data_IF_703532697610
#
_entry.id   IF_703532697610
#
_cell.length_a   1.000
_cell.length_b   1.000
_cell.length_c   1.000
_cell.angle_alpha   90.00
_cell.angle_beta   90.00
_cell.angle_gamma   90.00
#
_symmetry.space_group_name_H-M   'P 1'
#
loop_
_entity.id
_entity.type
_entity.pdbx_description
1 polymer ?
#
# COMPACT_ATOMS: atom_id res chain seq x y z
N UNK A 1 4.46 -16.25 32.82
CA UNK A 1 3.43 -14.64 32.69
C UNK A 1 2.95 -14.88 31.50
N UNK A 2 1.57 -15.08 31.82
CA UNK A 2 0.56 -15.17 30.66
C UNK A 2 0.37 -13.78 30.33
N UNK A 3 0.74 -13.44 28.87
CA UNK A 3 0.53 -12.39 28.22
C UNK A 3 -1.65 -12.09 28.38
N UNK A 4 -1.90 -11.23 28.80
CA UNK A 4 -3.40 -10.81 28.76
C UNK A 4 -3.69 -10.72 27.21
N UNK A 5 -4.44 -11.39 26.49
CA UNK A 5 -5.36 -11.99 25.49
C UNK A 5 -5.54 -10.43 25.00
N UNK A 6 -5.16 -10.23 24.00
CA UNK A 6 -5.61 -8.59 22.87
C UNK A 6 -6.98 -9.24 23.11
N UNK A 7 -8.07 -8.32 22.55
CA UNK A 7 -9.43 -9.01 22.73
C UNK A 7 -9.47 -8.11 21.08
N UNK A 8 -9.66 -8.97 20.04
CA UNK A 8 -9.65 -8.55 18.70
C UNK A 8 -11.21 -8.39 18.60
N UNK A 9 -11.20 -6.93 17.60
CA UNK A 9 -12.62 -6.55 17.44
C UNK A 9 -12.81 -5.50 16.69
N UNK A 10 -14.02 -5.59 15.72
CA UNK A 10 -13.58 -4.23 14.28
C UNK A 10 -13.81 -2.73 14.75
N UNK A 11 -12.57 -2.38 14.97
CA UNK A 11 -12.21 -0.64 15.42
C UNK A 11 -12.57 0.01 14.03
N UNK A 12 -13.71 1.21 15.09
CA UNK A 12 -13.96 2.43 14.12
C UNK A 12 -12.97 3.17 13.31
N UNK A 13 -11.37 2.84 13.80
CA UNK A 13 -10.50 3.70 12.62
C UNK A 13 -10.17 3.13 11.40
N UNK A 14 -10.42 1.48 11.31
CA UNK A 14 -10.23 0.70 10.42
C UNK A 14 -11.72 1.16 9.07
N UNK A 15 -13.07 1.31 9.52
CA UNK A 15 -14.17 1.79 8.94
C UNK A 15 -13.94 3.50 8.23
N UNK A 16 -13.45 4.45 9.30
CA UNK A 16 -12.92 5.54 9.04
C UNK A 16 -11.43 5.41 7.59
N UNK A 17 -10.74 4.99 7.61
CA UNK A 17 -9.67 4.75 7.01
C UNK A 17 -10.23 4.05 5.64
N UNK A 18 -10.68 3.03 5.35
CA UNK A 18 -11.74 2.57 4.14
C UNK A 18 -12.49 3.70 3.62
N UNK A 19 -13.34 3.82 4.25
CA UNK A 19 -14.25 5.59 3.91
C UNK A 19 -13.15 6.80 2.91
N UNK A 20 -12.24 6.92 3.72
CA UNK A 20 -11.28 8.24 3.19
C UNK A 20 -10.53 7.46 2.42
N UNK A 21 -9.94 6.37 1.75
CA UNK A 21 -9.60 5.20 1.02
C UNK A 21 -10.70 5.30 -0.08
N UNK A 22 -11.92 4.86 0.09
CA UNK A 22 -12.95 4.82 -0.73
C UNK A 22 -12.99 6.52 -1.75
N UNK A 23 -13.01 7.24 -1.27
CA UNK A 23 -13.14 8.54 -1.43
C UNK A 23 -11.69 8.89 -2.57
N UNK A 24 -10.82 8.81 -1.62
CA UNK A 24 -9.36 9.13 -2.35
C UNK A 24 -9.70 8.42 -3.66
N UNK A 25 -9.98 7.37 -3.93
CA UNK A 25 -9.94 6.61 -5.14
C UNK A 25 -10.86 6.78 -6.11
N UNK A 26 -12.54 7.53 -4.76
CA UNK A 26 -13.26 7.71 -6.22
C UNK A 26 -13.19 9.34 -7.25
N UNK A 27 -12.24 9.95 -6.05
CA UNK A 27 -11.47 11.31 -6.29
C UNK A 27 -10.77 10.77 -8.04
N UNK A 28 -9.46 10.13 -7.77
CA UNK A 28 -8.82 10.23 -8.47
C UNK A 28 -9.22 9.15 -9.87
N UNK A 29 -10.11 8.34 -9.63
CA UNK A 29 -10.74 7.87 -10.87
C UNK A 29 -11.64 8.66 -11.49
N UNK A 30 -12.35 9.67 -10.99
CA UNK A 30 -13.12 10.71 -11.71
C UNK A 30 -12.19 12.01 -12.55
N UNK A 31 -11.07 12.28 -11.50
CA UNK A 31 -9.75 12.79 -11.96
C UNK A 31 -8.91 11.89 -12.96
N UNK A 32 -9.12 11.29 -13.38
CA UNK A 32 -8.66 10.14 -14.34
C UNK A 32 -9.44 10.23 -16.09
N UNK A 33 -10.94 10.31 -15.45
CA UNK A 33 -11.80 9.94 -16.77
C UNK A 33 -12.18 11.58 -17.14
N UNK A 34 -11.25 12.21 -16.32
CA UNK A 34 -11.45 14.36 -16.95
C UNK A 34 -10.30 14.67 -17.82
N UNK A 35 -8.91 13.62 -17.16
CA UNK A 35 -7.98 14.40 -17.68
C UNK A 35 -7.70 13.30 -18.37
N UNK A 36 -7.96 12.16 -18.94
CA UNK A 36 -7.35 11.33 -20.29
C UNK A 36 -7.52 12.12 -21.38
N UNK A 37 -8.66 12.86 -21.42
CA UNK A 37 -7.85 14.25 -22.94
C UNK A 37 -6.76 15.17 -22.82
N UNK A 38 -6.24 15.40 -21.90
CA UNK A 38 -5.22 16.27 -21.28
C UNK A 38 -3.79 15.66 -20.83
N UNK A 39 -3.53 14.24 -20.54
CA UNK A 39 -2.30 13.23 -20.21
C UNK A 39 -1.36 13.46 -21.53
N UNK A 40 -2.56 12.96 -22.50
CA UNK A 40 -1.35 12.83 -24.06
C UNK A 40 -0.52 14.31 -24.58
N UNK A 41 -1.28 15.52 -23.80
CA UNK A 41 -0.39 15.99 -24.07
C UNK A 41 1.14 16.70 -23.13
N UNK A 42 0.82 16.30 -21.85
CA UNK A 42 1.50 16.47 -20.69
C UNK A 42 3.36 15.46 -20.71
N UNK A 43 3.33 13.86 -21.15
CA UNK A 43 4.01 13.35 -21.58
C UNK A 43 5.62 14.06 -22.24
N UNK A 44 4.80 14.93 -23.05
CA UNK A 44 6.22 15.70 -23.87
C UNK A 44 7.16 16.98 -23.43
N UNK A 45 6.65 17.05 -22.64
CA UNK A 45 7.52 18.07 -21.95
C UNK A 45 8.35 17.76 -20.41
N UNK A 46 7.69 16.49 -19.84
CA UNK A 46 8.36 16.62 -18.78
C UNK A 46 10.12 15.47 -19.06
N UNK A 47 10.27 15.14 -20.49
CA UNK A 47 10.96 14.88 -21.17
C UNK A 47 12.57 16.20 -20.65
N UNK A 48 11.93 17.04 -20.87
CA UNK A 48 12.94 18.32 -21.36
C UNK A 48 13.75 18.41 -19.60
N UNK A 49 12.95 17.99 -18.53
CA UNK A 49 13.57 18.32 -17.58
C UNK A 49 14.34 17.37 -17.24
N UNK A 50 15.28 16.39 -17.63
CA UNK A 50 15.72 15.18 -17.43
C UNK A 50 16.87 15.31 -18.31
N UNK A 51 16.85 16.23 -19.44
CA UNK A 51 18.09 16.62 -19.69
C UNK A 51 19.51 16.97 -19.32
N UNK A 52 18.98 17.39 -18.56
CA UNK A 52 19.90 18.22 -17.45
C UNK A 52 20.95 16.60 -16.83
N UNK A 53 20.23 15.96 -16.21
CA UNK A 53 20.83 14.45 -15.41
C UNK A 53 22.14 13.62 -16.12
N UNK A 54 22.99 13.12 -15.85
CA UNK A 54 23.72 12.31 -16.40
C UNK A 54 22.82 11.07 -16.79
N UNK A 55 22.83 10.59 -17.63
CA UNK A 55 22.30 9.04 -17.72
C UNK A 55 22.41 7.75 -16.93
N UNK A 56 23.45 7.84 -16.23
CA UNK A 56 24.16 6.55 -15.19
C UNK A 56 23.23 6.87 -13.90
N UNK A 57 22.84 8.28 -13.72
CA UNK A 57 22.09 8.92 -12.52
C UNK A 57 20.54 8.02 -12.57
N UNK A 58 20.32 8.14 -13.84
CA UNK A 58 18.76 7.90 -14.04
C UNK A 58 18.40 6.63 -14.26
N UNK A 59 19.71 5.75 -14.76
CA UNK A 59 19.98 4.09 -14.81
C UNK A 59 19.88 3.37 -13.26
N UNK A 60 20.80 3.83 -12.52
CA UNK A 60 20.95 3.66 -11.10
C UNK A 60 19.53 4.14 -10.04
N UNK A 61 18.92 5.39 -10.45
CA UNK A 61 17.88 5.76 -9.86
C UNK A 61 16.97 4.40 -10.02
N UNK A 62 16.20 3.90 -11.10
CA UNK A 62 15.51 3.29 -11.87
C UNK A 62 15.98 1.72 -10.73
N UNK A 63 17.48 0.94 -11.03
CA UNK A 63 17.56 0.06 -11.04
C UNK A 63 17.04 -0.03 -9.15
N UNK A 64 17.87 0.64 -8.19
CA UNK A 64 17.43 0.63 -6.95
C UNK A 64 16.03 0.93 -6.34
N UNK A 65 15.26 1.70 -7.31
CA UNK A 65 13.71 1.92 -7.14
C UNK A 65 13.28 0.35 -7.24
N UNK A 66 13.30 -0.77 -8.43
CA UNK A 66 13.07 -1.94 -8.91
C UNK A 66 13.73 -2.73 -7.89
N UNK A 67 14.71 -2.34 -7.34
CA UNK A 67 15.30 -3.42 -6.27
C UNK A 67 14.84 -3.50 -4.64
N UNK A 68 14.74 -2.49 -4.48
CA UNK A 68 13.67 -1.70 -3.15
C UNK A 68 12.28 -2.14 -3.34
N UNK A 69 11.44 -2.25 -4.80
CA UNK A 69 10.24 -2.90 -4.94
C UNK A 69 10.24 -4.23 -5.07
N UNK A 70 11.16 -5.30 -4.89
CA UNK A 70 11.28 -6.24 -4.65
C UNK A 70 11.75 -6.75 -3.45
N UNK A 71 12.64 -6.14 -2.90
CA UNK A 71 13.22 -6.65 -1.21
C UNK A 71 12.08 -6.39 -0.29
N UNK A 72 11.73 -5.13 -0.34
CA UNK A 72 10.45 -4.46 0.72
C UNK A 72 9.83 -5.59 0.98
N UNK A 73 8.69 -5.92 0.10
CA UNK A 73 7.62 -7.17 0.00
C UNK A 73 8.35 -8.75 0.66
N UNK A 74 9.30 -8.72 -0.29
CA UNK A 74 9.79 -10.12 0.42
C UNK A 74 10.63 -9.99 1.38
N UNK A 75 10.85 -8.92 1.89
CA UNK A 75 11.77 -9.10 3.31
C UNK A 75 10.36 -8.75 4.76
N UNK A 76 9.50 -8.58 4.23
CA UNK A 76 7.93 -8.47 5.08
C UNK A 76 7.07 -9.70 5.07
N UNK A 77 7.18 -10.30 4.25
CA UNK A 77 6.85 -11.58 4.32
C UNK A 77 7.75 -12.54 4.85
N UNK A 78 9.07 -12.78 4.90
CA UNK A 78 9.92 -13.72 5.47
C UNK A 78 9.96 -13.52 6.74
N UNK A 79 10.03 -11.63 7.40
CA UNK A 79 10.17 -11.57 8.77
C UNK A 79 8.97 -11.95 8.94
N UNK A 80 7.89 -12.00 9.17
CA UNK A 80 6.52 -12.15 8.98
C UNK A 80 6.43 -14.12 9.05
N UNK A 81 7.17 -14.48 7.89
CA UNK A 81 7.32 -16.25 8.15
C UNK A 81 7.82 -16.67 9.52
N UNK A 82 9.10 -15.74 9.41
CA UNK A 82 10.00 -16.19 10.59
C UNK A 82 9.76 -16.18 12.30
N UNK A 83 8.69 -14.47 11.97
CA UNK A 83 7.95 -14.84 13.35
C UNK A 83 7.00 -15.58 13.75
N UNK A 84 6.76 -16.72 12.77
CA UNK A 84 5.36 -17.74 12.71
C UNK A 84 4.32 -16.92 12.92
N UNK A 85 4.40 -15.89 12.94
CA UNK A 85 3.04 -15.30 12.48
C UNK A 85 2.34 -15.17 11.83
N UNK A 86 1.96 -17.00 11.04
CA UNK A 86 1.32 -17.18 10.37
C UNK A 86 -0.14 -16.27 9.56
N UNK A 87 -1.19 -16.21 11.19
CA UNK A 87 -2.31 -15.23 10.83
C UNK A 87 -2.01 -14.39 10.05
N UNK A 88 -1.43 -13.46 10.30
CA UNK A 88 -0.62 -12.14 9.69
C UNK A 88 -0.44 -11.84 8.46
N UNK A 89 0.16 -13.38 8.15
CA UNK A 89 1.10 -12.94 6.62
C UNK A 89 0.04 -13.91 5.90
N UNK A 90 -1.18 -14.46 6.29
CA UNK A 90 -2.45 -15.10 5.71
C UNK A 90 -3.31 -13.77 5.25
N UNK A 91 -3.46 -12.87 6.04
CA UNK A 91 -4.09 -11.98 5.47
C UNK A 91 -3.59 -10.72 4.65
N UNK A 92 -2.64 -10.83 5.05
CA UNK A 92 -1.40 -9.82 3.91
C UNK A 92 -1.41 -10.28 2.33
N UNK A 93 -1.34 -11.49 2.54
CA UNK A 93 -1.64 -12.48 1.36
C UNK A 93 -2.49 -12.18 0.42
N UNK A 94 -3.78 -12.50 1.38
CA UNK A 94 -5.05 -12.52 1.15
C UNK A 94 -5.50 -10.73 0.39
N UNK A 95 -4.95 -9.92 0.93
CA UNK A 95 -5.10 -8.43 0.79
C UNK A 95 -4.43 -8.60 -0.72
N UNK A 96 -2.86 -8.71 -0.84
CA UNK A 96 -2.44 -8.80 -2.25
C UNK A 96 -3.38 -9.40 -3.43
N UNK A 97 -3.98 -10.81 -2.94
CA UNK A 97 -4.52 -11.79 -4.08
C UNK A 97 -5.18 -11.04 -4.59
N UNK A 98 -6.29 -10.26 -3.47
CA UNK A 98 -7.28 -9.31 -4.06
C UNK A 98 -7.22 -8.27 -4.48
N UNK A 99 -6.29 -7.53 -4.10
CA UNK A 99 -5.87 -6.56 -5.22
C UNK A 99 -5.25 -6.54 -6.71
N UNK A 100 -4.74 -7.65 -7.13
CA UNK A 100 -3.89 -8.08 -8.00
C UNK A 100 -5.70 -8.58 -9.26
N UNK A 101 -6.53 -9.56 -8.24
CA UNK A 101 -7.20 -9.88 -8.93
C UNK A 101 -8.36 -8.86 -9.50
N UNK A 102 -8.96 -7.83 -8.53
CA UNK A 102 -9.24 -6.47 -9.00
C UNK A 102 -9.08 -5.70 -10.17
N UNK A 103 -7.91 -5.39 -9.65
CA UNK A 103 -7.07 -4.81 -10.93
C UNK A 103 -6.98 -5.30 -12.02
N UNK A 104 -6.63 -6.81 -11.99
CA UNK A 104 -6.42 -7.41 -13.50
C UNK A 104 -8.22 -7.78 -13.68
N UNK A 105 -9.02 -7.48 -12.94
CA UNK A 105 -10.67 -7.23 -14.02
C UNK A 105 -10.70 -6.10 -14.81
N UNK A 106 -10.32 -4.83 -13.59
CA UNK A 106 -10.37 -3.64 -14.13
C UNK A 106 -9.68 -3.44 -15.65
N UNK A 107 -8.26 -4.07 -15.33
CA UNK A 107 -8.04 -4.22 -16.51
C UNK A 107 -7.95 -4.99 -17.69
N UNK A 108 -8.72 -6.08 -17.67
CA UNK A 108 -9.30 -6.88 -18.81
C UNK A 108 -10.14 -6.24 -19.43
N UNK A 109 -11.53 -4.94 -18.72
CA UNK A 109 -12.13 -4.61 -19.33
C UNK A 109 -12.12 -3.22 -19.92
N UNK A 110 -11.36 -2.58 -19.55
CA UNK A 110 -10.77 -1.23 -20.38
C UNK A 110 -9.66 -1.52 -21.46
N UNK A 111 -8.92 -2.49 -21.14
CA UNK A 111 -8.10 -2.79 -22.69
C UNK A 111 -8.73 -3.09 -23.97
N UNK A 112 -9.75 -3.77 -23.71
CA UNK A 112 -10.42 -4.50 -24.72
C UNK A 112 -11.16 -3.65 -25.88
N UNK A 113 -11.27 -1.93 -25.13
CA UNK A 113 -12.33 -1.47 -25.51
C UNK A 113 -12.02 -0.01 -25.91
N UNK A 114 -10.56 0.25 -25.27
CA UNK A 114 -9.50 1.39 -25.70
C UNK A 114 -8.33 0.69 -26.53
N UNK A 115 -8.23 0.28 -27.35
CA UNK A 115 -6.98 -0.09 -27.92
C UNK A 115 -6.79 1.15 -29.07
N UNK A 116 -5.78 2.06 -28.71
CA UNK A 116 -5.13 2.69 -29.25
C UNK A 116 -4.87 2.61 -31.06
N UNK A 117 -5.25 2.95 -31.90
CA UNK A 117 -4.41 2.79 -33.55
C UNK A 117 -2.98 3.01 -33.31
N UNK A 118 -2.38 2.00 -33.32
CA UNK A 118 -1.08 1.49 -33.73
C UNK A 118 -0.28 3.13 -34.15
N UNK A 119 0.19 4.01 -33.40
CA UNK A 119 1.02 5.11 -33.60
C UNK A 119 2.32 4.52 -33.63
N UNK A 120 3.31 4.36 -34.43
CA UNK A 120 4.45 4.28 -34.77
C UNK A 120 5.22 5.35 -34.35
N UNK A 121 5.45 5.11 -33.08
CA UNK A 121 6.66 6.06 -32.05
C UNK A 121 7.84 5.92 -32.56
N UNK A 122 8.81 6.59 -33.16
CA UNK A 122 10.15 6.43 -33.33
C UNK A 122 10.68 6.25 -31.62
N UNK A 123 11.20 4.88 -31.11
CA UNK A 123 11.49 5.16 -30.12
C UNK A 123 13.15 6.00 -29.86
N UNK A 124 13.47 7.09 -28.78
CA UNK A 124 14.66 7.15 -28.70
C UNK A 124 15.92 6.71 -28.58
N UNK A 125 17.19 7.07 -29.69
CA UNK A 125 18.12 5.89 -29.53
C UNK A 125 19.16 5.51 -28.28
N UNK A 126 19.10 6.09 -27.40
CA UNK A 126 19.35 5.71 -25.62
C UNK A 126 18.69 4.70 -25.54
N UNK A 127 17.11 4.35 -26.13
CA UNK A 127 16.88 3.33 -24.99
C UNK A 127 17.23 1.76 -25.93
N UNK A 128 17.07 2.08 -27.24
CA UNK A 128 17.08 1.21 -27.96
C UNK A 128 18.98 0.61 -29.00
N UNK A 129 19.39 1.42 -28.65
CA UNK A 129 20.80 1.19 -29.37
C UNK A 129 21.60 0.12 -29.64
N UNK A 130 21.10 -1.01 -29.04
CA UNK A 130 21.70 -2.32 -29.16
C UNK A 130 20.51 -3.57 -30.11
N UNK A 131 19.53 -2.90 -30.48
CA UNK A 131 18.32 -3.59 -31.19
C UNK A 131 18.42 -3.41 -32.36
N UNK A 132 19.28 -2.19 -32.82
CA UNK A 132 19.33 -2.19 -34.51
C UNK A 132 20.55 -2.53 -35.27
N UNK A 133 21.45 -2.79 -33.82
CA UNK A 133 22.55 -3.93 -34.14
C UNK A 133 22.72 -5.45 -34.56
N UNK A 134 21.13 -5.99 -33.82
CA UNK A 134 20.47 -7.13 -33.81
C UNK A 134 19.85 -7.14 -35.54
N UNK A 135 19.36 -6.41 -35.95
CA UNK A 135 18.65 -6.42 -37.55
C UNK A 135 19.85 -6.88 -38.58
N UNK A 136 20.87 -7.15 -38.01
CA UNK A 136 21.92 -7.49 -39.27
C UNK A 136 22.56 -9.01 -38.72
N UNK A 137 21.32 -10.05 -38.07
CA UNK A 137 21.41 -11.02 -38.28
C UNK A 137 20.20 -11.90 -38.65
N UNK A 138 20.80 -13.13 -39.48
CA UNK A 138 20.02 -13.29 -40.62
C UNK A 138 18.87 -13.93 -39.53
N UNK A 139 17.65 -13.85 -40.52
CA UNK A 139 16.65 -14.01 -39.91
C UNK A 139 16.29 -15.52 -39.61
N UNK A 140 16.31 -16.19 -38.13
CA UNK A 140 16.08 -17.82 -38.26
C UNK A 140 14.81 -17.61 -38.46
N UNK A 141 14.43 -18.47 -39.67
CA UNK A 141 12.74 -18.81 -39.90
C UNK A 141 12.43 -19.81 -39.03
N UNK A 142 11.17 -19.29 -38.80
CA UNK A 142 10.15 -19.77 -37.32
C UNK A 142 9.76 -21.16 -37.93
N UNK A 143 10.84 -22.16 -37.30
CA UNK A 143 10.28 -23.75 -37.73
C UNK A 143 8.69 -24.26 -36.58
N UNK A 144 7.83 -24.44 -37.08
CA UNK A 144 6.96 -25.62 -36.65
C UNK A 144 6.46 -25.02 -35.36
N UNK A 145 4.82 -25.00 -35.34
CA UNK A 145 3.86 -24.76 -34.43
C UNK A 145 4.23 -25.65 -33.20
N UNK A 146 4.59 -24.94 -31.73
CA UNK A 146 4.37 -25.22 -30.70
C UNK A 146 4.11 -24.23 -29.79
N UNK A 147 3.09 -24.63 -28.75
CA UNK A 147 2.48 -24.09 -27.51
C UNK A 147 3.15 -22.43 -27.26
N UNK A 148 2.62 -21.66 -26.74
CA UNK A 148 2.67 -20.27 -26.28
C UNK A 148 3.71 -20.73 -25.10
N UNK A 149 4.86 -20.21 -25.29
CA UNK A 149 5.90 -19.95 -24.37
C UNK A 149 5.45 -18.64 -23.70
N UNK A 150 5.73 -19.25 -22.18
CA UNK A 150 5.56 -18.26 -20.74
C UNK A 150 6.66 -17.50 -21.32
N UNK A 151 7.10 -17.55 -21.99
CA UNK A 151 8.09 -15.96 -22.77
C UNK A 151 7.37 -14.80 -23.62
N UNK A 152 6.16 -15.01 -24.15
CA UNK A 152 5.29 -14.13 -24.73
C UNK A 152 4.49 -12.84 -23.76
N UNK A 153 4.95 -13.44 -22.64
CA UNK A 153 3.78 -12.66 -21.48
C UNK A 153 4.80 -11.72 -21.18
N UNK A 154 6.18 -11.55 -21.91
CA UNK A 154 7.01 -10.47 -20.87
C UNK A 154 7.73 -10.00 -22.01
N UNK A 155 6.94 -9.76 -23.57
CA UNK A 155 7.67 -9.24 -24.38
C UNK A 155 6.39 -8.15 -25.13
N UNK A 156 6.56 -6.28 -24.56
CA UNK A 156 6.47 -5.94 -25.20
C UNK A 156 6.99 -4.61 -25.01
N UNK A 157 8.09 -4.24 -26.14
CA UNK A 157 7.85 -2.51 -26.66
C UNK A 157 9.17 -1.65 -25.55
N UNK A 158 9.20 -2.32 -24.26
CA UNK A 158 10.44 -1.23 -23.77
C UNK A 158 11.98 -2.20 -23.85
N UNK A 159 12.80 -1.64 -24.58
CA UNK A 159 14.62 -1.53 -24.62
C UNK A 159 15.19 -1.63 -23.49
N UNK A 160 14.13 -2.03 -22.11
CA UNK A 160 14.91 -2.13 -21.10
C UNK A 160 14.40 -3.75 -20.40
N UNK A 161 14.72 -4.58 -20.19
CA UNK A 161 14.09 -5.88 -20.04
C UNK A 161 13.50 -5.86 -18.41
N UNK A 162 11.91 -6.36 -18.83
CA UNK A 162 11.07 -6.42 -17.61
C UNK A 162 10.35 -5.28 -17.63
N UNK A 163 9.23 -5.52 -18.80
CA UNK A 163 7.75 -4.79 -18.98
C UNK A 163 7.62 -3.84 -18.23
N UNK A 164 7.83 -2.27 -17.87
CA UNK A 164 6.95 -1.51 -17.18
C UNK A 164 7.53 -1.87 -15.75
N UNK A 165 8.04 -2.60 -15.08
CA UNK A 165 8.01 -3.26 -13.69
C UNK A 165 8.55 -2.11 -12.77
N UNK A 166 8.24 -1.95 -11.19
CA UNK A 166 6.63 -2.27 -11.15
C UNK A 166 6.14 -1.65 -11.56
N UNK A 167 4.45 -2.22 -11.75
CA UNK A 167 3.73 -1.49 -12.72
C UNK A 167 2.28 -0.81 -11.87
N UNK A 168 1.45 -0.48 -12.21
CA UNK A 168 -0.16 0.32 -11.52
C UNK A 168 -0.69 -1.38 -10.41
N UNK A 169 -0.89 -2.46 -10.80
CA UNK A 169 -1.13 -3.53 -10.04
C UNK A 169 -0.34 -3.85 -9.38
N UNK A 170 0.80 -4.22 -9.64
CA UNK A 170 2.11 -3.99 -8.32
C UNK A 170 2.30 -2.77 -7.38
N UNK A 171 1.96 -1.69 -7.43
CA UNK A 171 1.20 -0.20 -6.62
C UNK A 171 -0.09 -0.76 -5.84
N UNK A 172 -1.22 -1.32 -6.92
CA UNK A 172 -1.97 -1.72 -5.82
C UNK A 172 -2.13 -2.74 -4.59
N UNK A 173 -1.14 -3.84 -5.62
CA UNK A 173 -0.69 -4.97 -4.11
C UNK A 173 0.22 -4.51 -3.05
N UNK A 174 0.87 -3.25 -2.85
CA UNK A 174 2.18 -3.35 -2.53
C UNK A 174 0.78 -2.18 -1.45
N UNK A 175 0.03 -1.53 -1.82
CA UNK A 175 -0.38 -0.48 -1.02
C UNK A 175 -1.35 -1.17 0.05
N UNK A 176 -2.13 -2.30 -0.84
CA UNK A 176 -2.81 -3.27 -0.06
C UNK A 176 -2.27 -3.73 1.29
N UNK A 177 -1.15 -4.52 1.05
CA UNK A 177 -0.04 -4.75 1.84
C UNK A 177 0.21 -3.90 2.98
N UNK A 178 0.57 -2.83 2.88
CA UNK A 178 0.77 -1.75 3.60
C UNK A 178 -0.57 -1.27 4.51
N UNK A 179 -1.87 -1.28 3.90
CA UNK A 179 -3.25 -0.77 4.22
C UNK A 179 -2.98 -2.28 5.52
N UNK A 180 -3.39 -3.36 5.15
CA UNK A 180 -3.55 -4.74 6.13
C UNK A 180 -2.29 -4.55 7.24
N UNK A 181 -1.09 -4.23 7.15
CA UNK A 181 0.23 -3.71 8.08
C UNK A 181 -0.20 -2.46 8.84
N UNK A 182 -0.72 -1.78 8.39
CA UNK A 182 -1.42 -0.28 8.87
C UNK A 182 -1.26 -0.45 10.90
N UNK A 183 -2.14 -1.36 10.96
CA UNK A 183 -2.54 -1.75 12.29
C UNK A 183 -1.22 -2.24 13.30
N UNK A 184 -0.46 -2.60 12.73
CA UNK A 184 0.40 -3.58 13.51
C UNK A 184 1.67 -2.67 13.35
N UNK A 185 2.17 -1.44 12.09
CA UNK A 185 3.34 -0.86 12.50
C UNK A 185 3.12 0.64 13.68
N UNK A 186 4.19 0.74 13.97
CA UNK A 186 4.41 1.96 14.95
C UNK A 186 4.13 3.32 14.40
N UNK A 187 3.53 4.31 14.57
CA UNK A 187 3.51 5.55 14.09
C UNK A 187 4.70 6.31 13.17
N UNK A 188 5.75 5.85 13.66
CA UNK A 188 7.17 5.96 13.05
C UNK A 188 7.58 5.26 11.51
N UNK A 189 7.42 4.14 11.58
CA UNK A 189 7.09 3.58 10.69
C UNK A 189 6.34 3.46 9.76
N UNK A 190 4.90 3.82 10.13
CA UNK A 190 3.71 4.02 9.09
C UNK A 190 4.16 5.63 8.33
N UNK A 191 4.99 6.23 8.39
CA UNK A 191 5.10 7.61 8.36
C UNK A 191 6.26 7.25 6.85
N UNK A 192 7.40 6.72 7.68
CA UNK A 192 8.69 6.09 7.20
C UNK A 192 7.94 5.35 5.42
N UNK A 193 7.28 4.59 5.51
CA UNK A 193 6.57 3.55 4.51
C UNK A 193 5.51 4.56 3.77
N UNK A 194 5.05 5.18 3.69
CA UNK A 194 4.27 6.08 3.21
C UNK A 194 5.17 7.10 2.56
N UNK A 195 5.81 7.48 2.95
CA UNK A 195 6.89 8.29 2.80
C UNK A 195 8.11 7.83 0.93
N UNK A 196 8.37 6.72 1.88
CA UNK A 196 9.05 5.72 0.94
C UNK A 196 8.66 5.70 -0.41
N UNK A 197 7.20 4.84 -0.33
CA UNK A 197 5.83 4.81 -1.36
C UNK A 197 5.98 6.46 -2.13
N UNK A 198 5.38 7.26 -1.55
CA UNK A 198 5.22 8.52 -2.51
C UNK A 198 6.34 9.12 -3.12
N UNK A 199 7.80 8.89 -2.10
CA UNK A 199 8.95 9.10 -2.99
C UNK A 199 8.98 7.90 -4.47
N UNK A 200 8.78 6.90 -4.29
CA UNK A 200 9.40 5.78 -5.50
C UNK A 200 8.15 6.20 -6.32
N UNK A 201 7.11 6.49 -6.40
CA UNK A 201 5.90 6.85 -7.19
C UNK A 201 5.94 8.63 -7.90
N UNK A 202 7.07 9.20 -7.26
CA UNK A 202 7.27 10.31 -7.74
C UNK A 202 8.19 10.13 -8.62
N UNK A 203 9.25 8.84 -8.40
CA UNK A 203 10.51 8.71 -9.55
C UNK A 203 9.80 8.03 -10.27
N UNK A 204 8.89 7.49 -10.29
CA UNK A 204 8.09 6.60 -11.37
C UNK A 204 7.26 7.17 -12.40
N UNK A 205 6.57 8.77 -11.82
CA UNK A 205 6.14 9.63 -12.46
C UNK A 205 6.80 10.27 -13.09
N UNK A 206 8.14 10.65 -12.84
CA UNK A 206 9.18 11.21 -13.39
C UNK A 206 9.54 10.59 -14.82
N UNK A 207 10.07 9.66 -14.75
CA UNK A 207 10.20 8.91 -15.08
C UNK A 207 9.59 8.59 -16.67
N UNK A 208 8.54 8.61 -16.20
CA UNK A 208 6.99 8.52 -17.54
C UNK A 208 6.39 7.42 -17.66
N UNK A 209 7.33 6.41 -16.47
CA UNK A 209 6.72 5.24 -16.76
C UNK A 209 5.48 4.92 -16.34
N UNK A 210 4.97 5.56 -14.94
CA UNK A 210 3.72 5.68 -14.39
C UNK A 210 3.10 6.96 -14.67
N UNK A 211 2.02 6.65 -15.18
CA UNK A 211 0.82 8.03 -15.15
C UNK A 211 0.59 8.31 -13.48
N UNK A 212 0.77 9.95 -13.53
CA UNK A 212 0.52 9.95 -11.84
C UNK A 212 -1.07 9.55 -11.18
N UNK A 213 -2.13 10.18 -11.97
CA UNK A 213 -3.40 9.59 -11.54
C UNK A 213 -3.32 8.12 -11.46
N UNK A 214 -3.23 7.22 -12.39
CA UNK A 214 -3.54 5.85 -12.23
C UNK A 214 -2.49 5.78 -10.77
N UNK A 215 -1.38 6.09 -10.21
CA UNK A 215 -1.05 5.89 -9.34
C UNK A 215 -1.83 5.69 -8.21
N UNK A 216 -1.96 6.84 -8.12
CA UNK A 216 -3.17 7.36 -7.04
C UNK A 216 -4.40 6.80 -6.90
N UNK A 217 -4.82 6.39 -8.10
CA UNK A 217 -6.26 5.90 -8.16
C UNK A 217 -5.82 4.03 -7.57
N UNK A 218 -4.48 3.72 -8.43
CA UNK A 218 -3.97 2.16 -7.21
C UNK A 218 -3.89 2.23 -6.38
N UNK A 219 -3.09 3.38 -5.57
CA UNK A 219 -2.60 3.06 -4.15
C UNK A 219 -3.73 3.43 -3.60
N UNK A 220 -5.10 4.04 -4.03
CA UNK A 220 -5.95 4.58 -2.87
C UNK A 220 -7.08 3.42 -2.83
N UNK A 221 -7.37 2.35 -4.03
CA UNK A 221 -7.90 1.26 -4.02
C UNK A 221 -7.21 0.22 -3.19
N UNK A 222 -5.93 -0.03 -3.65
CA UNK A 222 -5.24 -0.88 -3.03
C UNK A 222 -5.25 -0.86 -1.16
N UNK A 223 -5.22 0.18 -0.77
CA UNK A 223 -5.12 0.50 0.68
C UNK A 223 -6.15 0.83 1.29
N UNK A 224 -7.69 0.51 0.33
CA UNK A 224 -9.12 0.38 0.62
C UNK A 224 -9.05 -1.16 1.12
N UNK A 225 -8.64 -1.63 -0.53
CA UNK A 225 -9.00 -3.52 -0.14
C UNK A 225 -7.92 -3.65 1.55
N UNK A 226 -6.96 -3.32 2.17
CA UNK A 226 -5.94 -3.47 3.01
C UNK A 226 -7.25 -3.17 4.12
N UNK A 227 -7.46 -2.04 4.60
CA UNK A 227 -8.66 -1.55 5.22
C UNK A 227 -9.23 -2.27 5.34
N UNK A 228 -10.29 -3.13 4.33
CA UNK A 228 -11.28 -4.13 4.28
C UNK A 228 -11.53 -5.38 5.01
N UNK A 229 -9.98 -5.58 4.65
CA UNK A 229 -9.43 -6.76 4.97
C UNK A 229 -9.05 -6.78 6.71
N UNK A 230 -8.72 -5.83 7.11
CA UNK A 230 -8.39 -5.55 8.43
C UNK A 230 -10.00 -5.14 9.42
N UNK A 231 -11.13 -4.80 8.41
CA UNK A 231 -12.52 -4.57 8.99
C UNK A 231 -12.67 -5.57 9.61
N UNK A 232 -12.78 -6.69 8.40
CA UNK A 232 -13.51 -7.97 8.58
C UNK A 232 -13.33 -8.85 9.23
N UNK A 233 -11.90 -8.96 9.08
CA UNK A 233 -10.93 -10.11 10.21
C UNK A 233 -10.49 -9.56 11.40
N UNK A 234 -10.60 -8.35 11.60
CA UNK A 234 -10.68 -7.51 13.20
C UNK A 234 -9.24 -6.93 13.24
N UNK A 235 -8.83 -6.30 13.88
CA UNK A 235 -7.82 -5.37 14.13
C UNK A 235 -7.39 -5.34 15.60
N UNK A 236 -5.77 -5.63 15.99
CA UNK A 236 -5.30 -5.30 16.95
C UNK A 236 -6.24 -4.81 18.18
N UNK A 237 -7.02 -4.19 18.95
CA UNK A 237 -7.49 -3.16 19.90
C UNK A 237 -6.50 -2.37 20.71
N UNK A 238 -6.01 -1.42 20.70
CA UNK A 238 -4.75 -0.45 21.08
C UNK A 238 -5.33 -0.03 22.86
N UNK A 239 -6.20 -0.90 23.25
CA UNK A 239 -6.43 -0.24 24.79
C UNK A 239 -5.59 -0.87 25.60
N UNK A 240 -4.97 -0.01 26.76
CA UNK A 240 -4.03 -0.53 28.12
C UNK A 240 -4.97 -1.32 28.84
N UNK A 241 -4.36 -1.90 28.88
CA UNK A 241 -4.69 -3.23 30.19
C UNK A 241 -5.04 -2.53 31.09
N UNK A 242 -5.49 -2.87 32.33
CA UNK A 242 -5.70 -2.58 33.54
C UNK A 242 -4.16 -2.38 34.80
N UNK A 243 -3.70 -3.50 34.28
CA UNK A 243 -1.92 -3.57 35.12
C UNK A 243 -1.01 -2.24 34.03
N UNK A 244 -1.43 -1.88 33.01
CA UNK A 244 -0.24 -0.98 32.59
C UNK A 244 -1.34 0.40 33.23
N UNK A 245 -2.54 0.65 33.28
CA UNK A 245 -2.84 1.44 33.54
C UNK A 245 -2.77 1.80 35.22
N UNK A 246 -2.58 0.88 35.98
CA UNK A 246 -2.25 0.97 37.80
C UNK A 246 -1.00 1.39 37.40
N UNK A 247 0.14 0.62 36.71
CA UNK A 247 1.67 0.85 36.64
C UNK A 247 1.57 2.59 36.10
N UNK A 248 0.68 2.72 35.55
CA UNK A 248 1.15 4.11 34.91
C UNK A 248 0.48 4.95 35.96
N UNK A 249 -0.63 5.33 36.60
CA UNK A 249 -0.94 6.25 37.56
C UNK A 249 -0.27 5.78 38.92
N UNK A 250 0.37 4.94 39.35
CA UNK A 250 1.40 4.23 40.87
C UNK A 250 2.80 5.13 40.25
N UNK A 251 3.13 5.34 39.06
CA UNK A 251 4.42 6.03 38.71
C UNK A 251 3.83 7.38 38.43
N UNK A 252 2.48 8.24 38.62
CA UNK A 252 2.13 9.54 38.55
C UNK A 252 1.68 10.05 39.72
N UNK A 253 1.81 8.90 40.56
CA UNK A 253 2.02 9.76 42.28
C UNK A 253 0.24 9.26 42.61
N UNK A 254 -0.39 8.83 41.89
CA UNK A 254 -1.56 8.16 42.03
C UNK A 254 -1.82 6.88 43.13
N UNK A 255 -1.99 6.42 44.40
CA UNK A 255 -1.67 5.04 44.44
C UNK A 255 -2.66 4.03 44.49
N UNK A 256 -2.83 3.60 43.41
CA UNK A 256 -3.96 2.51 43.08
C UNK A 256 -3.75 1.46 43.02
N UNK A 257 -4.92 0.99 44.02
CA UNK A 257 -5.14 -0.76 44.47
C UNK A 257 -5.63 -1.76 43.47
N UNK A 258 -6.53 -1.45 43.23
CA UNK A 258 -7.44 -2.02 41.89
C UNK A 258 -7.57 -1.33 41.00
N UNK A 259 -7.91 -1.68 39.73
CA UNK A 259 -8.25 -1.54 38.31
C UNK A 259 -9.55 -2.42 37.63
N UNK A 260 -10.19 -1.85 37.42
CA UNK A 260 -11.17 -3.11 36.66
C UNK A 260 -11.88 -2.46 35.38
N UNK A 261 -12.27 -2.43 34.86
CA UNK A 261 -13.47 -2.12 33.18
C UNK A 261 -14.22 -2.30 34.14
N UNK A 262 -15.14 -0.82 33.64
CA UNK A 262 -16.20 -0.29 34.43
C UNK A 262 -17.32 -0.87 33.35
N UNK A 263 -18.48 -1.29 33.91
CA UNK A 263 -19.51 -2.08 33.74
C UNK A 263 -20.30 -1.41 32.66
N UNK A 264 -20.11 0.19 32.74
CA UNK A 264 -20.90 1.07 31.78
C UNK A 264 -20.36 1.07 30.34
N UNK A 265 -21.52 0.91 29.21
CA UNK A 265 -20.88 1.03 27.84
C UNK A 265 -20.89 2.49 27.13
N UNK A 266 -19.83 3.00 27.07
CA UNK A 266 -19.28 4.27 26.59
C UNK A 266 -18.88 4.31 25.21
N UNK A 267 -19.51 4.65 24.16
CA UNK A 267 -18.97 5.17 22.64
C UNK A 267 -17.94 5.71 22.72
N UNK A 268 -17.31 7.25 23.59
CA UNK A 268 -16.33 8.14 22.78
C UNK A 268 -15.04 7.48 24.17
N UNK A 269 -15.27 6.34 24.88
CA UNK A 269 -13.86 6.52 25.61
C UNK A 269 -14.23 4.75 26.33
N UNK A 270 -13.21 4.00 26.76
CA UNK A 270 -13.14 2.89 27.43
C UNK A 270 -13.24 3.25 29.12
N UNK A 271 -14.15 2.96 29.42
CA UNK A 271 -14.23 3.79 31.25
C UNK A 271 -14.05 2.52 31.76
N UNK A 272 -12.73 2.91 32.84
CA UNK A 272 -12.37 2.28 34.30
C UNK A 272 -12.83 2.63 35.49
N UNK A 273 -13.15 1.71 36.24
CA UNK A 273 -12.92 2.17 37.54
C UNK A 273 -11.81 1.74 38.35
N UNK A 274 -11.11 2.54 39.41
CA UNK A 274 -9.89 2.42 39.68
C UNK A 274 -9.83 2.43 41.53
N UNK A 275 -9.72 1.93 42.23
CA UNK A 275 -10.03 1.74 43.85
C UNK A 275 -8.38 2.85 44.58
N UNK A 276 -7.80 3.67 45.20
CA UNK A 276 -7.09 3.94 45.65
C UNK A 276 -6.74 3.45 47.59
N UNK A 277 -5.77 3.47 47.70
CA UNK A 277 -5.26 3.18 49.04
C UNK A 277 -6.08 3.52 49.99
N UNK A 278 -6.54 5.14 49.78
CA UNK A 278 -7.48 6.11 50.66
C UNK A 278 -8.74 5.62 50.82
N UNK A 279 -9.34 4.38 50.22
CA UNK A 279 -10.70 4.08 49.69
C UNK A 279 -11.32 4.96 48.53
N UNK A 280 -11.11 5.74 48.17
CA UNK A 280 -11.85 6.37 47.10
C UNK A 280 -11.43 5.64 45.88
N UNK A 281 -13.06 5.81 44.93
CA UNK A 281 -12.85 5.62 43.61
C UNK A 281 -12.75 6.34 42.62
N UNK A 282 -11.60 6.34 41.71
CA UNK A 282 -11.97 7.02 40.60
C UNK A 282 -12.50 6.42 39.41
N UNK A 283 -13.09 7.32 38.55
CA UNK A 283 -13.92 6.89 37.55
C UNK A 283 -13.12 7.67 36.15
N UNK A 284 -12.04 6.37 35.56
CA UNK A 284 -11.02 6.58 34.66
C UNK A 284 -11.79 6.26 33.15
N UNK A 285 -11.58 7.83 32.44
CA UNK A 285 -11.58 7.41 30.88
C UNK A 285 -10.64 7.58 30.25
N UNK A 286 -10.22 6.35 29.41
CA UNK A 286 -8.89 6.41 28.54
C UNK A 286 -9.52 6.58 26.95
N UNK A 287 -9.21 7.19 26.94
CA UNK A 287 -9.16 7.97 25.17
C UNK A 287 -7.97 7.39 24.62
N UNK A 288 -8.57 6.55 23.54
CA UNK A 288 -7.34 6.41 22.17
C UNK A 288 -7.63 6.61 20.93
N UNK A 289 -7.17 6.35 19.85
CA UNK A 289 -6.73 6.54 18.96
C UNK A 289 -8.41 6.35 17.76
N UNK A 290 -8.54 5.10 18.29
CA UNK A 290 -10.13 4.47 18.24
C UNK A 290 -11.24 5.40 18.27
N UNK A 291 -10.99 5.94 19.70
CA UNK A 291 -12.29 6.82 20.52
C UNK A 291 -11.96 8.23 19.39
N UNK A 292 -10.72 8.22 19.33
CA UNK A 292 -11.22 9.45 18.08
C UNK A 292 -11.77 9.49 17.10
N UNK A 293 -11.25 8.19 16.41
CA UNK A 293 -12.23 8.05 14.64
C UNK A 293 -13.54 7.88 15.49
N UNK A 294 -13.92 6.93 16.33
CA UNK A 294 -15.61 6.85 16.61
C UNK A 294 -16.29 8.46 17.03
N UNK A 295 -15.73 9.03 17.86
CA UNK A 295 -16.30 10.94 17.30
C UNK A 295 -17.01 11.14 15.93
N UNK A 296 -15.61 10.88 14.97
CA UNK A 296 -15.81 11.99 13.57
C UNK A 296 -17.07 10.60 12.70
N UNK A 297 -17.41 9.60 13.13
CA UNK A 297 -18.23 8.95 12.47
C UNK A 297 -19.81 9.19 13.02
N UNK A 298 -20.47 9.47 14.68
CA UNK A 298 -21.09 9.15 15.33
C UNK A 298 -21.38 10.48 16.08
#
# INVERSE_FOLDING_TARGET
MAQPSRRYGRSPSDLLRLIVALVVAGAGFLLASVLDNLNAAVTIETIDAFDGLPDAVVVTLILIGQLLAWLIPIGVLVTLLAQRRYRRLGLIVFAMAIAVALSWGINRQLISEFQPPSLEVDQPGWICSDAERAEGLPELSTVGGATEAPGALFTSQACVPGDAFPNTVYLAAFAAALGALTPWLSRRWRRASWAALLLFLLVRTLDGVVVAVDAVFALALGYAIGAATDLVFGSPQRTPTADELRATLNRRGLAITDVAPALVRARSSKPFVASTDTGRSLFLKVLGPDQRAADLLY
#
